data_IF_600488680697
#
_entry.id   IF_600488680697
#
_cell.length_a   1.000
_cell.length_b   1.000
_cell.length_c   1.000
_cell.angle_alpha   90.00
_cell.angle_beta   90.00
_cell.angle_gamma   90.00
#
_symmetry.space_group_name_H-M   'P 1'
#
loop_
_entity.id
_entity.type
_entity.pdbx_description
1 polymer ?
#
# COMPACT_ATOMS: atom_id res chain seq x y z
N UNK A 1 -6.20 20.91 -8.82
CA UNK A 1 -5.79 19.51 -7.94
C UNK A 1 -7.01 18.91 -6.85
N UNK A 2 -7.50 17.46 -6.64
CA UNK A 2 -8.35 17.74 -5.83
C UNK A 2 -7.39 16.63 -4.82
N UNK A 3 -6.26 16.73 -4.54
CA UNK A 3 -5.51 15.79 -3.82
C UNK A 3 -4.93 14.85 -4.38
N UNK A 4 -4.47 13.71 -3.68
CA UNK A 4 -2.57 13.18 -3.69
C UNK A 4 -2.57 11.94 -3.48
N UNK A 5 -1.97 10.77 -3.63
CA UNK A 5 -2.10 9.21 -3.24
C UNK A 5 -0.49 9.06 -3.07
N UNK A 6 -0.01 8.71 -2.07
CA UNK A 6 1.15 8.56 -1.98
C UNK A 6 1.38 6.75 -1.93
N UNK A 7 2.64 6.46 -2.22
CA UNK A 7 2.61 4.87 -2.00
C UNK A 7 3.81 5.05 -1.57
N UNK A 8 4.47 4.05 -0.06
CA UNK A 8 5.70 4.00 0.61
C UNK A 8 6.06 2.55 0.61
N UNK A 9 7.22 1.79 0.69
CA UNK A 9 7.43 0.25 0.99
C UNK A 9 8.28 0.96 2.00
N UNK A 10 8.52 -0.38 3.13
CA UNK A 10 8.44 -0.73 4.21
C UNK A 10 9.30 -2.39 4.24
N UNK A 11 10.27 -2.61 5.08
CA UNK A 11 10.70 -4.11 5.36
C UNK A 11 8.91 -4.16 6.19
N UNK A 12 8.78 -5.56 6.00
CA UNK A 12 7.79 -6.68 6.56
C UNK A 12 8.23 -6.70 8.04
N UNK A 13 8.38 -5.85 9.18
CA UNK A 13 9.27 -6.94 10.09
C UNK A 13 8.30 -7.76 10.70
N UNK A 14 7.18 -8.32 10.62
CA UNK A 14 6.67 -9.37 10.68
C UNK A 14 7.56 -10.84 10.92
N UNK A 15 8.39 -10.69 10.44
CA UNK A 15 9.63 -12.07 10.88
C UNK A 15 10.23 -11.91 12.43
N UNK A 16 9.76 -11.64 13.15
CA UNK A 16 10.40 -11.56 14.66
C UNK A 16 10.63 -12.80 15.12
N UNK A 17 11.14 -13.94 14.38
CA UNK A 17 11.50 -15.36 15.06
C UNK A 17 12.77 -15.85 14.35
N UNK A 18 14.15 -15.69 14.47
CA UNK A 18 15.14 -16.61 14.52
C UNK A 18 16.42 -15.41 14.79
N UNK A 19 17.12 -14.92 16.36
CA UNK A 19 17.99 -14.50 16.40
C UNK A 19 19.30 -15.25 15.97
N UNK A 20 19.36 -16.59 15.38
CA UNK A 20 20.75 -17.46 15.78
C UNK A 20 20.67 -17.59 14.16
N UNK A 21 21.32 -17.50 12.97
CA UNK A 21 21.99 -17.74 11.92
C UNK A 21 22.83 -16.65 10.84
N UNK A 22 23.46 -15.92 11.04
CA UNK A 22 24.60 -15.10 9.72
C UNK A 22 24.29 -16.22 8.78
N UNK A 23 24.21 -17.31 8.30
CA UNK A 23 24.17 -18.01 7.12
C UNK A 23 22.43 -18.10 6.44
N UNK A 24 21.40 -17.81 7.75
CA UNK A 24 20.06 -18.02 6.46
C UNK A 24 19.88 -16.90 6.09
N UNK A 25 20.19 -15.67 6.29
CA UNK A 25 19.75 -14.41 5.78
C UNK A 25 20.46 -14.40 4.00
N UNK A 26 21.23 -15.23 3.36
CA UNK A 26 21.68 -15.12 2.10
C UNK A 26 20.59 -15.96 1.44
N UNK A 27 19.15 -16.95 2.17
CA UNK A 27 18.42 -17.38 1.37
C UNK A 27 16.98 -16.81 2.01
N UNK A 28 16.62 -15.96 2.79
CA UNK A 28 15.27 -15.71 3.22
C UNK A 28 14.60 -14.56 2.32
N UNK A 29 13.72 -14.47 1.82
CA UNK A 29 12.72 -13.70 1.11
C UNK A 29 12.78 -12.28 1.16
N UNK A 30 12.71 -11.41 1.25
CA UNK A 30 12.97 -9.66 1.70
C UNK A 30 11.93 -9.27 1.66
N UNK A 31 10.91 -9.60 2.67
CA UNK A 31 9.34 -9.09 2.61
C UNK A 31 9.00 -7.82 2.70
N UNK A 32 7.94 -7.06 2.35
CA UNK A 32 7.67 -5.50 1.87
C UNK A 32 6.43 -5.07 2.45
N UNK A 33 6.34 -4.45 2.87
CA UNK A 33 5.02 -3.56 3.02
C UNK A 33 4.98 -2.35 2.40
N UNK A 34 3.69 -2.40 1.85
CA UNK A 34 3.11 -0.58 1.13
C UNK A 34 2.54 -0.53 1.68
N UNK A 35 2.29 1.03 1.71
CA UNK A 35 1.70 2.09 2.80
C UNK A 35 1.04 2.90 1.68
N UNK A 36 -0.05 3.25 2.17
CA UNK A 36 -1.21 3.77 1.05
C UNK A 36 -1.37 5.24 1.76
N UNK A 37 -1.20 6.09 1.27
CA UNK A 37 -1.41 7.46 2.33
C UNK A 37 -2.59 8.35 1.28
N UNK A 38 -3.66 8.62 1.30
CA UNK A 38 -4.64 9.38 0.37
C UNK A 38 -5.11 11.05 1.21
N UNK A 39 -4.63 11.73 0.85
CA UNK A 39 -5.10 12.89 1.21
C UNK A 39 -6.03 13.54 0.00
N UNK A 40 -6.92 14.28 0.18
CA UNK A 40 -8.21 14.94 -0.54
C UNK A 40 -8.23 16.56 0.76
N UNK A 41 -8.03 17.26 -0.16
CA UNK A 41 -7.53 18.81 -0.28
C UNK A 41 -8.68 19.76 0.60
N UNK A 42 -9.87 19.10 -0.10
CA UNK A 42 -11.22 20.08 0.66
C UNK A 42 -12.37 19.08 0.49
N UNK A 43 -12.84 19.99 1.90
CA UNK A 43 -14.38 19.03 2.56
C UNK A 43 -15.29 19.09 1.61
N UNK A 44 -15.28 20.15 0.18
CA UNK A 44 -16.81 20.30 -0.55
C UNK A 44 -16.24 18.84 -1.69
N UNK A 45 -15.30 18.38 -1.90
CA UNK A 45 -14.79 16.71 -2.52
C UNK A 45 -14.86 15.53 -1.73
N UNK A 46 -14.86 15.62 -0.34
CA UNK A 46 -15.34 14.56 0.02
C UNK A 46 -16.48 13.44 -0.19
N UNK A 47 -16.99 12.72 0.00
CA UNK A 47 -18.10 11.83 0.03
C UNK A 47 -18.45 11.56 -1.29
N UNK A 48 -17.82 12.10 -2.32
CA UNK A 48 -18.68 11.95 -3.69
C UNK A 48 -17.76 10.47 -4.55
N UNK A 49 -16.53 9.77 -3.80
CA UNK A 49 -16.43 8.82 -4.32
C UNK A 49 -15.00 8.74 -4.68
N UNK A 50 -13.86 10.38 -4.92
CA UNK A 50 -13.10 10.78 -4.87
C UNK A 50 -12.18 9.66 -4.44
N UNK A 51 -11.86 9.87 -3.37
CA UNK A 51 -11.19 9.34 -2.32
C UNK A 51 -11.24 7.54 -3.00
N UNK A 52 -12.06 7.24 -3.08
CA UNK A 52 -12.25 5.35 -3.30
C UNK A 52 -11.70 5.47 -5.00
N UNK A 53 -12.52 5.83 -5.81
CA UNK A 53 -11.24 5.74 -6.90
C UNK A 53 -10.15 6.08 -7.04
N UNK A 54 -9.46 7.19 -6.29
CA UNK A 54 -8.42 7.56 -6.19
C UNK A 54 -7.40 5.86 -5.61
N UNK A 55 -7.42 5.46 -4.71
CA UNK A 55 -7.52 3.89 -4.52
C UNK A 55 -7.42 2.97 -4.89
N UNK A 56 -8.28 3.04 -5.43
CA UNK A 56 -8.56 1.95 -6.79
C UNK A 56 -7.85 2.17 -8.09
N UNK A 57 -7.64 3.14 -8.25
CA UNK A 57 -6.75 3.65 -9.89
C UNK A 57 -5.20 3.15 -8.64
N UNK A 58 -4.67 3.87 -7.49
CA UNK A 58 -3.54 3.31 -7.28
C UNK A 58 -3.23 2.38 -7.42
N UNK A 59 -4.20 1.53 -6.69
CA UNK A 59 -4.13 -0.21 -6.50
C UNK A 59 -3.91 -0.84 -8.20
N UNK A 60 -4.71 -0.15 -9.17
CA UNK A 60 -4.49 -0.93 -10.34
C UNK A 60 -3.08 0.14 -11.54
N UNK A 61 -2.49 0.79 -10.71
CA UNK A 61 -1.01 0.61 -10.92
C UNK A 61 -0.11 -0.07 -10.14
N UNK A 62 -0.06 -0.28 -9.28
CA UNK A 62 0.48 -1.09 -8.44
C UNK A 62 0.65 -2.51 -8.80
N UNK A 63 -0.62 -2.69 -8.99
CA UNK A 63 -0.80 -4.31 -9.75
C UNK A 63 -0.10 -4.51 -11.01
N UNK A 64 -0.62 -3.17 -12.20
CA UNK A 64 0.53 -3.50 -13.87
C UNK A 64 1.64 -3.58 -13.27
N UNK A 65 2.46 -2.48 -12.04
CA UNK A 65 3.55 -2.22 -12.26
C UNK A 65 4.37 -2.94 -11.48
N UNK A 66 4.17 -3.64 -10.58
CA UNK A 66 4.61 -3.97 -9.09
C UNK A 66 6.45 -4.85 -9.67
N UNK A 67 6.52 -5.35 -10.80
CA UNK A 67 7.67 -5.84 -10.97
C UNK A 67 8.35 -4.60 -11.13
N UNK A 68 8.15 -3.62 -11.82
CA UNK A 68 9.08 -2.59 -12.22
C UNK A 68 9.72 -1.90 -10.68
N UNK A 69 8.56 -1.45 -9.41
CA UNK A 69 8.78 -0.76 -8.50
C UNK A 69 9.56 -1.80 -7.71
N UNK A 70 9.10 -2.90 -7.75
CA UNK A 70 10.23 -3.52 -6.98
C UNK A 70 11.38 -3.90 -7.51
N UNK A 71 12.06 -3.73 -8.55
CA UNK A 71 13.27 -3.73 -9.49
C UNK A 71 13.53 -2.66 -9.15
N UNK A 72 13.40 -1.07 -8.92
CA UNK A 72 13.39 -0.42 -8.81
C UNK A 72 14.37 0.19 -7.41
N UNK A 73 13.11 -0.71 -6.47
CA UNK A 73 13.33 -0.75 -4.60
C UNK A 73 14.54 -1.21 -4.75
N UNK A 74 14.69 -2.30 -5.45
CA UNK A 74 15.94 -3.18 -5.00
C UNK A 74 17.34 -2.90 -5.42
N UNK A 75 17.14 -1.74 -6.29
CA UNK A 75 18.79 -1.43 -7.22
C UNK A 75 18.57 -0.46 -6.20
N UNK A 76 17.81 0.82 -5.52
CA UNK A 76 17.91 1.99 -4.85
C UNK A 76 18.69 1.64 -3.50
N UNK A 77 18.12 -0.06 -2.96
CA UNK A 77 18.31 -0.51 -1.36
C UNK A 77 19.63 -1.44 -1.44
N UNK A 78 20.27 -1.18 -3.26
CA UNK A 78 21.41 -2.51 -3.19
C UNK A 78 20.94 -3.92 -3.12
N UNK A 79 20.12 -4.40 -3.15
CA UNK A 79 19.39 -5.61 -2.36
C UNK A 79 19.20 -6.65 -3.70
N UNK A 80 19.50 -7.86 -3.72
CA UNK A 80 18.91 -8.55 -4.51
C UNK A 80 17.46 -8.68 -5.23
N UNK A 81 17.08 -8.50 -6.29
CA UNK A 81 15.60 -8.70 -6.70
C UNK A 81 14.53 -9.68 -6.97
N UNK A 82 15.81 -10.35 -7.09
CA UNK A 82 14.84 -11.89 -6.83
C UNK A 82 14.42 -12.62 -6.13
N UNK A 83 14.85 -11.86 -4.57
CA UNK A 83 14.61 -12.13 -2.82
C UNK A 83 13.47 -11.01 -2.71
N UNK A 84 12.88 -10.04 -3.57
CA UNK A 84 12.01 -8.99 -3.03
C UNK A 84 10.66 -9.39 -3.19
N UNK A 85 10.03 -9.72 -2.09
CA UNK A 85 8.51 -9.58 -2.53
C UNK A 85 7.55 -8.76 -2.04
N UNK A 86 6.24 -8.47 -1.98
CA UNK A 86 5.43 -7.51 -1.50
C UNK A 86 4.56 -8.15 -0.87
N UNK A 87 4.42 -8.51 0.20
CA UNK A 87 3.38 -9.22 1.20
C UNK A 87 2.15 -8.44 1.23
N UNK A 88 2.22 -7.31 1.28
CA UNK A 88 0.24 -6.49 1.14
C UNK A 88 0.80 -4.98 1.10
N UNK A 89 -0.62 -5.02 1.67
CA UNK A 89 -0.82 -3.41 1.86
C UNK A 89 -0.98 -2.75 3.32
N UNK A 90 -0.94 -2.12 3.92
CA UNK A 90 -1.40 -0.90 4.54
C UNK A 90 -2.02 0.21 4.86
N UNK A 91 -2.73 0.83 5.08
CA UNK A 91 -2.88 2.44 5.58
C UNK A 91 -2.47 2.99 7.13
N UNK A 92 -2.50 4.14 7.61
CA UNK A 92 -2.88 3.66 8.93
C UNK A 92 -3.63 5.83 8.92
N UNK A 93 -4.11 5.07 9.91
CA UNK A 93 -5.43 6.32 10.00
C UNK A 93 -5.52 6.42 10.77
N UNK A 94 -6.26 7.81 11.18
CA UNK A 94 -6.70 8.50 12.61
C UNK A 94 -7.87 7.42 13.28
N UNK A 95 -7.77 7.53 14.36
CA UNK A 95 -9.15 6.32 14.67
C UNK A 95 -9.99 7.35 14.48
N UNK A 96 -10.48 8.23 14.67
CA UNK A 96 -11.74 9.46 14.54
C UNK A 96 -11.87 9.95 13.07
N UNK A 97 -10.98 9.19 11.97
CA UNK A 97 -11.55 9.58 10.80
C UNK A 97 -12.40 8.04 10.15
N UNK A 98 -13.34 8.60 10.67
CA UNK A 98 -14.56 7.62 9.86
C UNK A 98 -14.79 7.18 8.94
N UNK A 99 -14.26 8.11 7.70
CA UNK A 99 -14.71 8.62 6.65
C UNK A 99 -14.06 7.44 5.96
N UNK A 100 -12.04 8.03 6.31
CA UNK A 100 -11.18 6.56 5.74
C UNK A 100 -11.14 6.05 6.22
N UNK A 101 -11.86 5.52 7.47
CA UNK A 101 -11.54 3.98 7.48
C UNK A 101 -12.75 3.17 7.06
N UNK A 102 -14.05 3.90 7.06
CA UNK A 102 -15.18 3.10 5.91
C UNK A 102 -14.66 3.11 4.73
N UNK A 103 -13.57 3.99 4.07
CA UNK A 103 -13.58 3.75 2.61
C UNK A 103 -12.17 2.30 2.69
N UNK A 104 -11.45 2.19 3.69
CA UNK A 104 -10.29 1.20 3.43
C UNK A 104 -11.11 0.05 3.87
N UNK A 105 -11.94 -0.53 4.71
CA UNK A 105 -13.12 -1.07 5.01
C UNK A 105 -13.43 -2.02 3.57
N UNK A 106 -14.59 -0.96 3.15
CA UNK A 106 -14.92 -1.28 1.75
C UNK A 106 -14.39 -1.67 0.45
N UNK A 107 -12.89 -1.37 0.57
CA UNK A 107 -12.02 -1.84 -0.31
C UNK A 107 -11.60 -3.10 -0.22
N UNK A 108 -12.00 -4.02 1.29
CA UNK A 108 -11.60 -5.12 1.94
C UNK A 108 -10.50 -5.19 2.64
N UNK A 109 -10.17 -3.72 3.37
CA UNK A 109 -8.70 -3.66 4.41
C UNK A 109 -9.74 -3.88 5.74
N UNK A 110 -8.62 -4.85 6.27
CA UNK A 110 -9.17 -5.43 7.86
C UNK A 110 -8.12 -4.14 8.72
N UNK A 111 -8.96 -3.77 9.66
CA UNK A 111 -8.08 -3.02 10.92
C UNK A 111 -7.52 -4.31 11.89
N UNK A 112 -6.01 -4.12 12.09
CA UNK A 112 -4.85 -5.01 12.68
C UNK A 112 -4.66 -3.74 13.82
N UNK A 113 -4.99 -4.69 14.85
CA UNK A 113 -4.60 -4.18 16.32
C UNK A 113 -5.53 -3.22 16.78
N UNK A 114 -5.19 -2.14 17.69
CA UNK A 114 -5.30 -1.10 18.40
C UNK A 114 -4.83 0.21 17.82
N UNK A 115 -5.56 1.54 18.14
CA UNK A 115 -4.73 2.62 17.63
C UNK A 115 -3.68 2.64 18.68
N UNK A 116 -2.88 3.06 17.98
CA UNK A 116 -1.48 3.08 17.84
C UNK A 116 -1.24 4.53 19.41
N UNK A 117 -0.05 4.58 19.65
CA UNK A 117 0.01 6.04 20.57
C UNK A 117 -0.41 7.32 20.41
N UNK A 118 -0.36 7.29 19.10
CA UNK A 118 -0.45 8.73 18.06
C UNK A 118 -2.24 8.56 17.55
N UNK A 119 -3.00 7.43 18.26
CA UNK A 119 -4.46 7.44 17.70
C UNK A 119 -4.65 6.82 16.77
N UNK A 120 -4.09 6.23 15.59
CA UNK A 120 -4.03 6.06 14.24
C UNK A 120 -4.06 4.21 14.43
N UNK A 121 -5.42 3.73 13.89
CA UNK A 121 -5.17 2.68 13.38
C UNK A 121 -4.58 2.09 11.83
N UNK A 122 -3.59 0.55 12.11
CA UNK A 122 -3.12 0.14 11.13
C UNK A 122 -4.75 -0.45 10.28
N UNK A 123 -5.22 -0.46 9.17
CA UNK A 123 -5.71 -1.11 7.68
C UNK A 123 -4.33 -1.58 7.28
N UNK A 124 -4.89 -3.09 7.26
CA UNK A 124 -3.96 -4.44 6.58
C UNK A 124 -4.92 -4.79 5.62
N UNK A 125 -4.45 -5.17 4.28
CA UNK A 125 -4.73 -6.53 3.20
C UNK A 125 -3.25 -7.28 2.40
N UNK A 126 -3.85 -8.02 2.70
CA UNK A 126 -2.44 -9.68 1.84
C UNK A 126 -2.22 -9.45 0.43
N UNK A 127 -1.30 -9.21 -0.38
CA UNK A 127 -1.27 -9.02 -1.52
C UNK A 127 -1.79 -10.04 -2.45
N UNK A 128 -2.24 -11.29 -1.98
CA UNK A 128 -3.16 -12.54 -2.66
C UNK A 128 -4.51 -11.96 -2.54
N UNK A 129 -4.85 -11.10 -1.24
CA UNK A 129 -6.03 -10.34 -1.61
C UNK A 129 -6.15 -9.31 -2.32
N UNK A 130 -5.57 -8.64 -2.69
CA UNK A 130 -5.19 -7.69 -3.93
C UNK A 130 -5.61 -7.60 -5.02
N UNK A 131 -4.45 -8.86 -5.29
CA UNK A 131 -4.41 -9.45 -6.77
C UNK A 131 -6.01 -10.31 -7.36
N UNK A 132 -6.60 -10.78 -5.82
CA UNK A 132 -7.64 -11.45 -6.53
C UNK A 132 -9.27 -10.43 -6.13
N UNK A 133 -8.44 -9.33 -6.45
CA UNK A 133 -9.92 -8.12 -6.42
C UNK A 133 -9.74 -7.43 -7.85
N UNK A 134 -10.73 -6.95 -8.90
CA UNK A 134 -10.83 -6.51 -10.06
C UNK A 134 -10.58 -4.79 -9.86
N UNK A 135 -9.91 -4.25 -9.07
CA UNK A 135 -9.69 -3.19 -8.38
C UNK A 135 -9.94 -1.65 -9.85
N UNK A 136 -9.17 -2.31 -10.78
CA UNK A 136 -9.45 -1.45 -12.04
C UNK A 136 -11.00 -1.42 -12.57
N UNK A 137 -11.98 -2.70 -12.03
CA UNK A 137 -13.11 -2.76 -13.08
C UNK A 137 -14.16 -1.75 -12.93
N UNK A 138 -14.31 -1.18 -14.19
CA UNK A 138 -15.22 0.34 -14.62
C UNK A 138 -14.42 1.58 -14.47
N UNK A 139 -13.29 1.37 -14.14
CA UNK A 139 -12.62 2.62 -14.29
C UNK A 139 -11.50 2.55 -15.54
N UNK A 140 -11.48 4.07 -16.32
CA UNK A 140 -11.05 4.66 -17.17
C UNK A 140 -9.87 4.73 -16.91
N UNK A 141 -8.97 4.44 -16.64
CA UNK A 141 -7.35 4.50 -16.41
C UNK A 141 -6.61 5.01 -17.40
N UNK A 142 -5.31 6.16 -17.51
CA UNK A 142 -4.52 6.48 -18.27
C UNK A 142 -3.59 6.93 -17.90
N UNK A 143 -2.36 6.30 -18.20
CA UNK A 143 -0.97 6.72 -17.65
C UNK A 143 -0.45 8.31 -18.30
N UNK A 144 -0.40 9.53 -17.86
CA UNK A 144 0.00 10.40 -18.55
C UNK A 144 1.61 11.00 -18.21
N UNK A 145 2.31 10.67 -19.69
CA UNK A 145 3.87 11.48 -18.81
C UNK A 145 3.86 12.51 -19.03
N UNK A 146 4.65 12.95 -17.75
CA UNK A 146 5.09 14.55 -17.28
C UNK A 146 5.83 15.19 -18.77
N UNK A 147 4.83 16.41 -19.47
CA UNK A 147 5.65 17.11 -20.34
C UNK A 147 6.60 18.16 -19.75
N UNK A 148 7.53 17.98 -19.40
CA UNK A 148 8.18 19.32 -18.68
C UNK A 148 8.45 20.69 -19.61
#
# INVERSE_FOLDING_TARGET
MKGDVNFFLYLDDDDDDDEDNAAQRESSQIRLRGEIDVMIAGQQHRGKGTGEAAVRIILAYIQKNLSSILDEYAQGEKLDKDKIQLAGLMAKIKEDNTGSRGLFNKLGFRQEGEANYFGEVKMVMSWEEVEGVGMADGLEYREVAYVM
#
